data_IF_409982831063
#
_entry.id   IF_409982831063
#
_cell.length_a   1.000
_cell.length_b   1.000
_cell.length_c   1.000
_cell.angle_alpha   90.00
_cell.angle_beta   90.00
_cell.angle_gamma   90.00
#
_symmetry.space_group_name_H-M   'P 1'
#
loop_
_entity.id
_entity.type
_entity.pdbx_description
1 polymer ?
#
# COMPACT_ATOMS: atom_id res chain seq x y z
N UNK A 1 -13.34 -22.69 -5.50
CA UNK A 1 -13.44 -21.15 -4.97
C UNK A 1 -12.22 -20.91 -4.52
N UNK A 2 -11.82 -19.60 -5.50
CA UNK A 2 -10.42 -19.65 -5.76
C UNK A 2 -10.26 -18.53 -4.11
N UNK A 3 -9.37 -18.46 -3.45
CA UNK A 3 -9.26 -17.49 -2.34
C UNK A 3 -8.02 -16.74 -3.12
N UNK A 4 -8.68 -14.94 -2.45
CA UNK A 4 -8.56 -14.02 -3.14
C UNK A 4 -8.33 -12.83 -2.31
N UNK A 5 -7.09 -12.40 -1.87
CA UNK A 5 -6.81 -11.15 -1.36
C UNK A 5 -6.17 -10.15 -2.76
N UNK A 6 -6.97 -8.99 -2.32
CA UNK A 6 -6.67 -7.51 -3.12
C UNK A 6 -5.89 -7.04 -2.40
N UNK A 7 -4.73 -6.02 -2.94
CA UNK A 7 -4.27 -5.24 -2.00
C UNK A 7 -4.05 -3.79 -2.92
N UNK A 8 -4.53 -2.79 -2.41
CA UNK A 8 -4.89 -1.65 -3.16
C UNK A 8 -4.00 -0.67 -2.86
N UNK A 9 -2.89 0.14 -3.13
CA UNK A 9 -1.87 1.05 -2.92
C UNK A 9 -1.88 1.74 -3.69
N UNK A 10 -1.50 3.10 -3.10
CA UNK A 10 -1.34 4.43 -4.18
C UNK A 10 0.14 5.14 -4.42
N UNK A 11 0.66 5.44 -5.33
CA UNK A 11 1.69 6.44 -5.09
C UNK A 11 1.27 7.89 -5.55
N UNK A 12 0.91 8.50 -4.81
CA UNK A 12 1.02 10.20 -5.79
C UNK A 12 2.15 10.82 -6.15
N UNK A 13 2.25 10.76 -7.14
CA UNK A 13 3.20 12.13 -7.82
C UNK A 13 2.54 13.11 -8.35
N UNK A 14 3.03 14.25 -8.67
CA UNK A 14 2.51 15.55 -8.38
C UNK A 14 1.49 15.71 -10.14
N UNK A 15 1.26 14.57 -11.00
CA UNK A 15 0.59 14.29 -11.98
C UNK A 15 0.19 13.12 -12.52
N UNK A 16 0.18 11.98 -11.17
CA UNK A 16 -0.27 10.81 -11.87
C UNK A 16 -0.43 9.86 -10.24
N UNK A 17 -1.52 9.12 -10.71
CA UNK A 17 -1.62 8.22 -9.18
C UNK A 17 -1.45 7.05 -9.72
N UNK A 18 -0.84 5.73 -9.21
CA UNK A 18 -0.67 4.51 -9.15
C UNK A 18 -1.44 3.61 -8.53
N UNK A 19 -2.29 2.39 -9.02
CA UNK A 19 -2.81 1.38 -8.26
C UNK A 19 -1.85 0.54 -8.31
N UNK A 20 -1.68 -0.55 -7.47
CA UNK A 20 -1.31 -1.84 -7.53
C UNK A 20 -2.07 -2.99 -6.89
N UNK A 21 -2.29 -3.84 -7.70
CA UNK A 21 -3.02 -5.37 -7.19
C UNK A 21 -2.31 -6.26 -6.80
N UNK A 22 -2.21 -7.27 -6.33
CA UNK A 22 -1.47 -8.61 -6.00
C UNK A 22 -2.83 -9.21 -6.07
N UNK A 23 -2.58 -10.46 -6.71
CA UNK A 23 -3.40 -11.38 -6.87
C UNK A 23 -3.09 -13.12 -5.58
N UNK A 24 -1.80 -12.99 -5.05
CA UNK A 24 -1.12 -14.41 -4.61
C UNK A 24 -1.47 -14.01 -2.74
N UNK A 25 -0.94 -15.08 -2.35
CA UNK A 25 -1.21 -15.40 -0.60
C UNK A 25 0.04 -14.74 0.19
N UNK A 26 1.24 -14.39 -0.83
CA UNK A 26 2.64 -14.35 -0.46
C UNK A 26 2.74 -12.31 -1.33
N UNK A 27 2.04 -11.69 -0.18
CA UNK A 27 2.40 -10.19 -0.58
C UNK A 27 3.71 -10.46 -0.47
N UNK A 28 4.39 -10.00 -1.12
CA UNK A 28 6.02 -9.38 -1.62
C UNK A 28 5.89 -7.90 -1.32
N UNK A 29 5.88 -7.18 -0.76
CA UNK A 29 5.48 -5.80 -0.48
C UNK A 29 6.94 -4.94 -0.68
N UNK A 30 7.05 -3.96 -1.17
CA UNK A 30 8.23 -3.47 -1.32
C UNK A 30 8.63 -2.29 -1.47
N UNK A 31 9.87 -1.52 -0.79
CA UNK A 31 9.56 -0.26 -0.28
C UNK A 31 9.80 0.40 -1.56
N UNK A 32 8.71 1.21 -2.45
CA UNK A 32 9.13 2.06 -3.35
C UNK A 32 9.46 3.19 -3.50
N UNK A 33 10.07 3.68 -2.63
CA UNK A 33 10.35 5.24 -2.27
C UNK A 33 11.90 6.10 -3.00
N UNK A 34 12.03 5.87 -4.56
CA UNK A 34 13.28 6.25 -4.77
C UNK A 34 13.12 6.59 -6.53
N UNK A 35 14.05 7.64 -6.96
CA UNK A 35 14.01 8.46 -8.51
C UNK A 35 13.46 7.12 -9.64
N UNK A 36 13.62 6.03 -9.57
CA UNK A 36 12.89 4.70 -10.52
C UNK A 36 11.85 4.13 -10.00
N UNK A 37 10.81 4.36 -9.11
CA UNK A 37 9.43 4.32 -8.61
C UNK A 37 8.57 3.98 -9.31
N UNK A 38 8.83 4.32 -10.79
CA UNK A 38 7.88 3.34 -11.73
C UNK A 38 8.62 2.46 -12.27
N UNK A 39 9.76 1.73 -12.31
CA UNK A 39 10.85 1.16 -12.90
C UNK A 39 10.38 -0.29 -12.18
N UNK A 40 10.44 -0.67 -10.96
CA UNK A 40 10.36 -1.35 -9.84
C UNK A 40 8.97 -2.39 -10.13
N UNK A 41 7.99 -1.87 -9.77
CA UNK A 41 6.28 -1.77 -10.53
C UNK A 41 6.81 -2.52 -11.74
N UNK A 42 7.12 -2.30 -12.56
CA UNK A 42 7.19 -2.71 -14.20
C UNK A 42 7.62 -4.01 -14.34
N UNK A 43 8.74 -4.59 -13.27
CA UNK A 43 8.86 -5.59 -13.82
C UNK A 43 8.16 -6.47 -12.88
N UNK A 44 7.58 -6.36 -11.80
CA UNK A 44 6.45 -6.75 -11.07
C UNK A 44 5.13 -7.32 -11.80
N UNK A 45 4.71 -6.33 -12.76
CA UNK A 45 3.70 -6.19 -13.56
C UNK A 45 4.09 -7.15 -15.05
N UNK A 46 5.05 -7.32 -15.70
CA UNK A 46 5.83 -8.01 -16.56
C UNK A 46 5.64 -9.19 -16.32
N UNK A 47 5.88 -10.01 -14.68
CA UNK A 47 5.91 -11.02 -14.33
C UNK A 47 5.02 -11.59 -13.80
N UNK A 48 3.72 -10.93 -13.64
CA UNK A 48 1.96 -11.25 -13.37
C UNK A 48 2.10 -11.32 -11.81
N UNK A 49 2.82 -10.57 -11.20
CA UNK A 49 2.30 -10.48 -9.60
C UNK A 49 1.83 -9.22 -8.82
N UNK A 50 1.83 -8.42 -10.30
CA UNK A 50 1.02 -6.94 -10.03
C UNK A 50 0.39 -6.66 -10.98
N UNK A 51 -0.88 -5.55 -11.05
CA UNK A 51 -1.38 -5.47 -11.91
C UNK A 51 -1.19 -3.47 -11.90
N UNK A 52 -1.05 -3.02 -12.69
CA UNK A 52 -0.13 -1.25 -12.55
C UNK A 52 -1.86 -0.46 -13.30
N UNK A 53 -2.28 0.32 -12.58
CA UNK A 53 -3.47 1.26 -13.01
C UNK A 53 -2.74 2.40 -12.90
N UNK A 54 -2.51 3.22 -14.06
CA UNK A 54 -2.09 4.65 -14.39
C UNK A 54 -3.30 5.22 -14.59
N UNK A 55 -3.25 6.50 -13.68
CA UNK A 55 -4.29 7.47 -13.86
C UNK A 55 -3.32 8.60 -13.62
N UNK A 56 -3.70 9.48 -15.43
CA UNK A 56 -3.55 11.32 -15.16
C UNK A 56 -4.61 11.92 -13.96
N UNK A 57 -3.87 12.77 -14.19
CA UNK A 57 -4.05 13.54 -13.01
C UNK A 57 -4.20 14.92 -14.46
N UNK A 58 -5.48 15.21 -14.88
CA UNK A 58 -5.72 16.11 -15.98
C UNK A 58 -5.17 17.68 -15.37
N UNK A 59 -4.69 18.02 -16.42
CA UNK A 59 -4.08 20.13 -15.97
C UNK A 59 -5.32 20.38 -15.95
N UNK A 60 -6.17 21.09 -14.80
CA UNK A 60 -7.30 22.08 -14.73
C UNK A 60 -6.98 22.72 -14.13
N UNK A 61 -7.40 24.06 -15.55
CA UNK A 61 -6.93 24.87 -14.93
C UNK A 61 -9.32 25.59 -13.95
N UNK A 62 -9.21 25.95 -13.07
CA UNK A 62 -10.19 26.28 -12.33
C UNK A 62 -11.10 25.55 -11.75
N UNK A 63 -10.92 24.95 -10.41
CA UNK A 63 -11.67 24.23 -9.73
C UNK A 63 -12.97 24.98 -9.47
N UNK A 64 -14.16 24.67 -10.05
CA UNK A 64 -15.49 24.93 -9.99
C UNK A 64 -16.41 23.37 -9.49
N UNK A 65 -16.90 23.90 -8.56
CA UNK A 65 -17.13 23.32 -7.20
C UNK A 65 -18.23 22.22 -7.61
N UNK A 66 -17.97 21.87 -8.77
CA UNK A 66 -19.41 20.38 -9.17
C UNK A 66 -18.33 19.36 -9.97
N UNK A 67 -16.76 19.32 -9.83
CA UNK A 67 -16.20 18.19 -10.00
C UNK A 67 -15.34 17.60 -8.63
N UNK A 68 -15.58 17.82 -7.74
CA UNK A 68 -15.22 17.19 -6.47
C UNK A 68 -15.85 15.47 -6.72
N UNK A 69 -16.94 15.25 -8.18
CA UNK A 69 -17.24 13.77 -8.41
C UNK A 69 -15.93 13.02 -9.38
N UNK A 70 -15.20 14.40 -9.94
CA UNK A 70 -14.17 13.80 -11.08
C UNK A 70 -12.59 14.25 -10.76
N UNK A 71 -12.07 15.08 -9.77
CA UNK A 71 -11.10 15.08 -8.49
C UNK A 71 -10.94 13.61 -8.48
N UNK A 72 -9.70 13.11 -9.26
CA UNK A 72 -9.14 12.08 -8.86
C UNK A 72 -8.60 11.44 -7.47
N UNK A 73 -8.94 12.08 -6.72
CA UNK A 73 -7.99 12.19 -5.38
C UNK A 73 -7.51 10.59 -5.36
N UNK A 74 -6.57 10.65 -4.23
CA UNK A 74 -6.17 9.76 -3.64
C UNK A 74 -7.59 8.21 -3.27
N UNK A 75 -8.68 9.04 -2.90
CA UNK A 75 -9.69 8.37 -2.20
C UNK A 75 -10.54 7.44 -3.64
N UNK A 76 -10.88 8.39 -4.63
CA UNK A 76 -11.21 7.92 -6.07
C UNK A 76 -10.33 6.67 -6.39
N UNK A 77 -9.11 6.43 -6.22
CA UNK A 77 -8.49 5.98 -6.67
C UNK A 77 -8.37 4.36 -6.24
N UNK A 78 -8.00 4.61 -4.71
CA UNK A 78 -8.58 3.43 -3.93
C UNK A 78 -10.04 3.20 -4.23
N UNK A 79 -10.88 3.67 -4.12
CA UNK A 79 -12.12 3.01 -4.31
C UNK A 79 -12.43 2.59 -6.06
N UNK A 80 -11.61 2.84 -6.95
CA UNK A 80 -11.67 2.04 -8.18
C UNK A 80 -11.11 1.24 -7.91
N UNK A 81 -9.98 0.91 -7.42
CA UNK A 81 -9.66 -0.09 -7.18
C UNK A 81 -10.06 -1.80 -6.41
N UNK A 82 -11.22 -0.97 -5.05
CA UNK A 82 -12.33 -1.44 -4.62
C UNK A 82 -12.86 -1.86 -5.74
N UNK A 83 -13.72 -1.39 -6.20
CA UNK A 83 -15.11 -1.68 -7.43
C UNK A 83 -14.43 -2.66 -7.88
N UNK A 84 -13.64 -2.55 -8.66
CA UNK A 84 -12.81 -3.83 -9.51
C UNK A 84 -12.70 -4.91 -9.03
N UNK A 85 -12.14 -4.95 -7.57
CA UNK A 85 -12.26 -6.57 -7.05
C UNK A 85 -12.97 -6.78 -5.85
N UNK A 86 -14.00 -6.23 -5.13
CA UNK A 86 -14.97 -6.23 -4.45
C UNK A 86 -15.39 -7.71 -4.16
N UNK A 87 -16.30 -7.61 -5.74
CA UNK A 87 -17.24 -9.40 -5.94
C UNK A 87 -16.02 -10.59 -5.65
N UNK A 88 -14.62 -10.07 -6.08
CA UNK A 88 -13.63 -11.75 -6.55
C UNK A 88 -13.09 -11.81 -4.82
N UNK A 89 -12.85 -10.83 -4.10
CA UNK A 89 -12.12 -10.99 -2.68
C UNK A 89 -12.35 -11.25 -1.12
N UNK A 90 -12.06 -11.80 -0.80
CA UNK A 90 -12.85 -12.16 0.52
C UNK A 90 -12.54 -10.54 1.44
N UNK A 91 -11.10 -10.35 1.07
CA UNK A 91 -11.04 -8.84 1.63
C UNK A 91 -10.01 -8.08 0.92
N UNK A 92 -10.20 -6.95 1.06
CA UNK A 92 -9.11 -5.93 0.82
C UNK A 92 -8.10 -4.97 1.67
N UNK A 93 -6.47 -4.87 1.13
CA UNK A 93 -5.87 -4.64 2.06
C UNK A 93 -5.71 -3.04 1.34
N UNK A 94 -5.78 -2.22 2.06
CA UNK A 94 -5.16 -0.67 1.65
C UNK A 94 -4.37 -0.02 2.42
N UNK A 95 -3.00 0.45 1.74
CA UNK A 95 -1.80 0.79 2.03
C UNK A 95 -1.03 1.78 1.45
N UNK A 96 -0.05 2.16 1.52
CA UNK A 96 1.06 3.11 1.11
C UNK A 96 2.26 1.92 0.26
N UNK A 97 2.46 2.25 -0.67
CA UNK A 97 3.45 0.97 -1.68
C UNK A 97 4.56 0.95 -0.62
N UNK A 98 5.17 2.04 0.47
CA UNK A 98 6.58 1.83 1.31
C UNK A 98 5.98 1.42 2.91
N UNK A 99 4.97 1.15 2.78
CA UNK A 99 4.14 -0.35 3.74
C UNK A 99 4.71 -1.50 3.71
N UNK A 100 5.12 -2.03 5.39
CA UNK A 100 5.31 -3.66 5.29
C UNK A 100 4.57 -4.04 6.04
N UNK A 101 3.29 -4.98 5.74
CA UNK A 101 2.66 -5.81 7.05
C UNK A 101 3.49 -7.03 7.37
N UNK A 102 3.73 -7.04 8.65
CA UNK A 102 4.38 -8.02 9.31
C UNK A 102 3.38 -8.22 10.47
N UNK A 103 2.82 -10.28 9.89
CA UNK A 103 2.09 -10.86 10.66
C UNK A 103 3.25 -11.26 11.46
N UNK A 104 3.32 -11.25 13.21
CA UNK A 104 3.93 -12.25 14.09
C UNK A 104 3.75 -13.70 13.63
N UNK A 105 4.88 -14.35 14.09
CA UNK A 105 4.98 -16.22 14.35
C UNK A 105 4.85 -16.57 12.30
N UNK A 106 5.29 -15.48 11.33
CA UNK A 106 4.60 -16.02 10.12
C UNK A 106 3.83 -16.94 9.59
N UNK A 107 2.86 -16.95 10.16
CA UNK A 107 1.45 -16.73 9.88
C UNK A 107 1.29 -16.78 8.47
N UNK A 108 0.04 -17.16 7.88
CA UNK A 108 -0.24 -16.58 6.10
C UNK A 108 -0.86 -16.03 6.55
N UNK A 109 -1.44 -14.67 5.54
CA UNK A 109 -1.60 -13.58 5.71
C UNK A 109 -3.40 -13.97 5.43
N UNK A 110 -3.47 -14.60 4.52
CA UNK A 110 -5.44 -15.49 4.15
C UNK A 110 -5.77 -15.58 5.29
N UNK A 111 -5.51 -16.76 6.26
CA UNK A 111 -6.12 -17.41 7.29
C UNK A 111 -5.99 -16.78 8.28
N UNK A 112 -4.84 -15.88 8.89
CA UNK A 112 -4.87 -14.99 9.97
C UNK A 112 -6.18 -13.98 10.27
N UNK A 113 -6.14 -13.41 8.79
CA UNK A 113 -7.28 -12.66 8.79
C UNK A 113 -9.15 -13.19 8.62
N UNK A 114 -8.92 -13.59 7.74
CA UNK A 114 -10.64 -14.63 7.57
C UNK A 114 -10.40 -15.26 9.35
N UNK A 115 -10.30 -16.14 10.15
CA UNK A 115 -10.58 -16.09 10.95
C UNK A 115 -10.79 -15.16 12.20
N UNK A 116 -10.01 -13.99 12.23
CA UNK A 116 -11.02 -12.96 12.73
C UNK A 116 -12.14 -12.83 12.39
N UNK A 117 -12.99 -12.79 10.96
CA UNK A 117 -13.57 -12.51 10.70
C UNK A 117 -14.72 -13.65 11.07
N UNK A 118 -14.30 -14.99 10.92
CA UNK A 118 -15.31 -16.15 11.53
C UNK A 118 -15.66 -15.92 12.93
N UNK A 119 -14.79 -15.38 14.29
CA UNK A 119 -14.64 -14.73 14.94
C UNK A 119 -15.41 -14.05 15.34
N UNK A 120 -15.34 -12.40 14.64
CA UNK A 120 -16.22 -11.33 14.50
C UNK A 120 -16.69 -11.09 13.59
N UNK A 121 -17.92 -11.45 13.07
CA UNK A 121 -18.73 -11.90 11.73
C UNK A 121 -19.09 -10.16 11.80
N UNK A 122 -19.46 -9.31 12.17
CA UNK A 122 -19.80 -8.02 12.07
C UNK A 122 -18.67 -6.60 12.12
N UNK A 123 -17.32 -7.65 11.93
CA UNK A 123 -15.92 -6.71 11.78
C UNK A 123 -15.96 -6.42 10.58
N UNK A 124 -16.07 -4.61 10.13
CA UNK A 124 -16.39 -4.36 8.55
C UNK A 124 -14.51 -3.57 8.28
N UNK A 125 -13.86 -3.61 9.63
CA UNK A 125 -12.51 -3.51 8.93
C UNK A 125 -11.34 -3.83 10.46
N UNK A 126 -10.43 -4.70 9.72
CA UNK A 126 -9.58 -5.01 10.45
C UNK A 126 -8.45 -3.42 10.47
N UNK A 127 -7.86 -2.72 11.61
CA UNK A 127 -7.02 -1.94 11.61
C UNK A 127 -5.81 -2.04 11.80
N UNK A 128 -4.44 -1.61 11.20
CA UNK A 128 -3.30 -2.49 11.55
C UNK A 128 -2.48 -0.87 11.94
N UNK A 129 -2.34 -1.51 13.24
CA UNK A 129 -1.06 -0.41 13.79
C UNK A 129 0.02 -0.04 13.08
N UNK A 130 0.44 1.02 12.86
CA UNK A 130 1.65 1.40 12.06
C UNK A 130 2.79 1.98 13.17
N UNK A 131 4.24 1.57 12.43
CA UNK A 131 5.03 1.77 13.43
C UNK A 131 6.35 2.32 12.11
N UNK A 132 6.81 3.92 11.91
CA UNK A 132 7.66 4.24 11.59
C UNK A 132 8.98 3.68 11.52
N UNK A 133 9.98 3.20 10.21
CA UNK A 133 11.47 3.13 10.56
C UNK A 133 12.21 3.74 9.76
N UNK A 134 13.34 3.41 9.72
CA UNK A 134 14.52 4.28 8.98
C UNK A 134 15.46 2.93 8.64
N UNK A 135 15.40 2.74 7.23
CA UNK A 135 16.49 1.52 6.52
C UNK A 135 17.99 2.41 5.56
N UNK A 136 18.99 1.94 5.70
CA UNK A 136 19.47 1.72 5.09
C UNK A 136 19.58 1.09 3.92
N UNK A 137 19.67 1.39 2.95
CA UNK A 137 20.10 0.59 1.49
C UNK A 137 21.65 0.41 1.20
N UNK A 138 22.03 -0.33 0.36
CA UNK A 138 23.44 -0.44 -0.16
C UNK A 138 23.39 0.28 -1.65
N UNK A 139 24.83 1.00 -1.60
CA UNK A 139 25.04 1.83 -2.44
C UNK A 139 25.43 1.16 -4.11
N UNK A 140 24.42 1.56 -5.27
CA UNK A 140 24.52 1.25 -5.99
C UNK A 140 22.86 0.20 -6.29
N UNK A 141 22.29 0.07 -7.46
CA UNK A 141 21.19 -0.53 -7.70
C UNK A 141 21.65 -2.29 -8.05
N UNK A 142 22.86 -2.30 -8.40
CA UNK A 142 23.14 -3.44 -8.09
C UNK A 142 23.91 -4.32 -7.09
N UNK A 143 23.78 -3.67 -6.34
CA UNK A 143 24.09 -4.10 -4.74
C UNK A 143 23.10 -4.30 -4.05
N UNK A 144 21.32 -3.90 -4.38
CA UNK A 144 20.02 -3.52 -4.29
C UNK A 144 20.54 -5.35 -3.26
N UNK A 145 20.17 -5.58 -1.28
CA UNK A 145 19.75 -6.65 -0.88
C UNK A 145 18.26 -6.18 -0.27
N UNK A 146 17.22 -6.52 -0.62
CA UNK A 146 16.45 -6.37 0.81
C UNK A 146 16.29 -7.10 2.07
N UNK A 147 16.83 -8.15 2.26
CA UNK A 147 17.76 -8.28 3.20
C UNK A 147 18.42 -7.53 4.26
N UNK A 148 19.54 -7.45 3.29
CA UNK A 148 20.33 -6.34 4.15
C UNK A 148 19.87 -5.04 4.55
N UNK A 149 19.11 -4.78 4.18
CA UNK A 149 18.03 -3.12 3.89
C UNK A 149 17.36 -3.31 5.08
N UNK A 150 16.56 -4.94 5.50
CA UNK A 150 15.81 -4.75 6.66
C UNK A 150 16.69 -4.89 7.80
N UNK A 151 17.76 -5.63 7.75
CA UNK A 151 18.54 -5.96 8.84
C UNK A 151 19.40 -4.54 9.59
N UNK A 152 19.68 -3.29 8.60
CA UNK A 152 19.55 -2.43 9.14
C UNK A 152 18.07 -1.27 9.74
N UNK A 153 17.28 -2.04 9.76
CA UNK A 153 15.68 -1.49 10.04
C UNK A 153 15.67 -0.36 11.77
N UNK A 154 15.82 0.50 11.85
CA UNK A 154 15.83 1.41 13.09
C UNK A 154 14.42 2.34 12.97
N UNK A 155 13.61 1.12 14.18
CA UNK A 155 12.16 1.99 14.66
C UNK A 155 12.00 2.97 15.46
N UNK A 156 11.99 4.30 14.91
CA UNK A 156 11.06 5.23 15.40
C UNK A 156 10.10 5.61 16.31
N UNK A 157 10.06 5.99 17.13
CA UNK A 157 9.62 6.76 18.33
C UNK A 157 8.11 6.92 17.98
N UNK A 158 7.93 7.40 16.57
CA UNK A 158 6.86 7.89 16.36
C UNK A 158 6.01 7.07 15.78
N UNK A 159 4.81 7.21 16.59
CA UNK A 159 3.43 6.54 15.79
C UNK A 159 2.33 7.33 14.83
N UNK A 160 2.21 6.64 14.08
CA UNK A 160 1.81 7.24 12.78
C UNK A 160 0.42 6.68 12.62
N UNK A 161 -0.68 6.89 11.93
CA UNK A 161 -2.34 6.49 12.07
C UNK A 161 -1.73 4.60 10.68
N UNK A 162 -2.50 4.22 11.03
CA UNK A 162 -2.47 2.88 10.99
C UNK A 162 -3.29 2.79 9.31
N UNK A 163 -3.53 1.37 8.84
CA UNK A 163 -4.13 1.15 7.58
C UNK A 163 -4.75 0.35 7.99
N UNK A 164 -5.78 0.16 7.13
CA UNK A 164 -7.35 -0.88 7.04
C UNK A 164 -7.13 -2.01 6.04
N UNK A 165 -7.62 -2.99 6.72
CA UNK A 165 -8.38 -4.30 6.09
C UNK A 165 -9.45 -4.52 5.83
N UNK A 166 -9.99 -4.13 5.16
CA UNK A 166 -11.74 -4.27 4.67
C UNK A 166 -12.52 -5.46 4.29
N UNK A 167 -13.82 -6.03 4.76
CA UNK A 167 -13.73 -7.27 4.60
C UNK A 167 -15.13 -6.52 3.40
N UNK A 168 -14.96 -7.42 2.34
CA UNK A 168 -15.55 -6.50 0.94
C UNK A 168 -17.14 -7.07 1.12
N UNK A 169 -17.69 -7.68 1.48
CA UNK A 169 -19.14 -7.84 1.84
C UNK A 169 -20.10 -7.25 3.03
N UNK A 170 -19.12 -6.09 3.67
CA UNK A 170 -19.77 -5.33 4.71
C UNK A 170 -19.14 -4.20 4.66
N UNK A 171 -18.36 -3.36 3.62
CA UNK A 171 -18.40 -1.95 3.01
C UNK A 171 -18.56 -1.59 1.71
N UNK A 172 -18.85 -0.46 1.56
CA UNK A 172 -19.10 -0.24 0.25
C UNK A 172 -17.71 0.84 -0.29
N UNK A 173 -17.25 1.33 0.21
CA UNK A 173 -16.37 2.16 -0.15
C UNK A 173 -14.62 1.86 0.96
N UNK A 174 -13.91 2.34 0.26
CA UNK A 174 -12.58 2.25 1.33
C UNK A 174 -11.78 3.66 1.12
N UNK A 175 -10.95 3.85 2.10
CA UNK A 175 -10.04 5.32 2.09
C UNK A 175 -8.55 4.41 3.65
N UNK A 176 -7.84 5.59 3.04
CA UNK A 176 -6.82 5.20 3.72
C UNK A 176 -6.47 5.03 5.60
N UNK A 177 -7.46 5.95 6.05
CA UNK A 177 -7.14 6.20 7.18
C UNK A 177 -8.63 5.82 7.47
N UNK A 178 -9.65 6.49 7.25
CA UNK A 178 -11.32 6.33 8.09
C UNK A 178 -12.17 6.78 6.91
N UNK A 179 -12.79 5.42 6.24
CA UNK A 179 -13.89 5.71 5.09
C UNK A 179 -14.98 6.28 5.75
N UNK A 180 -16.03 6.57 5.06
CA UNK A 180 -17.20 6.82 5.39
C UNK A 180 -18.25 5.40 6.12
N UNK A 181 -18.59 5.96 7.20
CA UNK A 181 -19.61 4.95 7.70
C UNK A 181 -21.07 5.07 7.29
N UNK A 182 -21.16 3.87 6.79
CA UNK A 182 -22.60 3.52 6.11
C UNK A 182 -23.69 2.75 6.82
N UNK A 183 -22.87 1.70 7.69
CA UNK A 183 -23.80 1.21 9.09
C UNK A 183 -22.97 0.84 10.02
N UNK A 184 -23.93 1.78 10.68
CA UNK A 184 -23.76 1.91 12.75
C UNK A 184 -23.22 0.46 13.69
N UNK A 185 -24.13 -0.61 13.01
CA UNK A 185 -24.16 -2.06 13.41
C UNK A 185 -22.57 -2.68 13.43
N UNK A 186 -22.01 -2.27 12.15
CA UNK A 186 -20.65 -2.65 11.77
C UNK A 186 -19.90 -2.37 12.60
N UNK A 187 -18.92 -2.87 12.80
CA UNK A 187 -17.79 -2.05 13.81
C UNK A 187 -16.09 -2.14 12.90
N UNK A 188 -15.20 -1.52 13.55
CA UNK A 188 -13.80 -1.53 13.04
C UNK A 188 -13.44 -1.67 14.80
N UNK A 189 -12.65 -2.98 14.54
CA UNK A 189 -11.25 -3.73 15.01
C UNK A 189 -9.73 -2.92 14.73
N UNK A 190 -9.49 -2.88 15.66
CA UNK A 190 -7.64 -2.69 15.96
C UNK A 190 -7.26 -3.93 16.26
N UNK A 191 -6.42 -4.72 15.27
CA UNK A 191 -5.35 -6.04 15.66
C UNK A 191 -4.39 -5.31 16.24
N UNK A 192 -3.65 -6.23 17.50
CA UNK A 192 -2.94 -6.35 18.21
C UNK A 192 -1.27 -6.08 17.69
N UNK A 193 -0.63 -5.65 18.10
CA UNK A 193 0.76 -5.24 17.38
C UNK A 193 1.49 -6.40 17.59
N UNK A 194 1.21 -7.18 18.46
CA UNK A 194 1.83 -8.71 18.84
C UNK A 194 1.26 -10.03 17.41
N UNK A 195 -0.16 -9.28 17.33
CA UNK A 195 -0.75 -10.49 15.77
C UNK A 195 -0.30 -9.80 14.41
N UNK A 196 -0.58 -8.57 14.41
CA UNK A 196 -0.13 -8.08 13.21
C UNK A 196 0.11 -6.71 13.49
N UNK A 197 1.18 -5.77 12.59
CA UNK A 197 1.70 -4.65 12.37
C UNK A 197 2.56 -4.25 11.05
N UNK A 198 2.01 -3.22 11.37
CA UNK A 198 2.36 -1.92 9.64
C UNK A 198 3.36 -1.62 10.17
N UNK A 199 4.76 -1.71 8.86
CA UNK A 199 6.07 -0.79 9.01
C UNK A 199 6.27 0.19 7.88
N UNK A 200 6.04 1.55 8.36
CA UNK A 200 6.12 2.50 7.33
C UNK A 200 7.36 3.19 7.11
N UNK A 201 7.72 2.50 5.95
CA UNK A 201 9.19 2.37 5.73
C UNK A 201 9.82 4.48 5.24
N UNK A 202 9.84 5.76 6.17
CA UNK A 202 9.69 6.73 6.04
C UNK A 202 10.84 7.36 4.88
N UNK A 203 12.16 6.47 5.43
CA UNK A 203 13.52 7.02 4.90
C UNK A 203 14.34 5.15 4.39
N UNK A 204 14.46 5.24 3.44
CA UNK A 204 15.61 4.31 2.78
C UNK A 204 16.98 5.53 2.97
N UNK A 205 18.21 5.60 3.72
CA UNK A 205 19.24 6.01 3.11
C UNK A 205 19.94 5.38 2.34
N UNK A 206 20.09 5.72 1.52
CA UNK A 206 21.77 5.07 0.53
C UNK A 206 22.81 5.75 1.13
N UNK A 207 23.83 4.63 1.23
CA UNK A 207 25.01 5.36 1.77
C UNK A 207 25.68 6.28 0.64
N UNK A 208 26.71 7.01 1.49
CA UNK A 208 26.47 8.41 0.67
C UNK A 208 27.17 8.95 -0.68
N UNK A 209 25.70 9.22 -1.54
CA UNK A 209 25.49 9.20 -2.81
C UNK A 209 26.25 10.92 -2.93
N UNK A 210 27.27 10.79 -3.36
CA UNK A 210 27.72 11.79 -4.23
C UNK A 210 27.01 12.49 -5.09
N UNK A 211 26.29 13.42 -5.02
CA UNK A 211 24.86 13.86 -5.93
C UNK A 211 25.94 14.94 -6.68
N UNK A 212 26.92 15.32 -7.23
CA UNK A 212 27.86 15.75 -7.95
C UNK A 212 27.79 15.11 -9.34
N UNK A 213 27.69 13.82 -9.57
CA UNK A 213 27.21 12.90 -11.03
C UNK A 213 26.40 12.48 -11.63
N UNK A 214 25.23 13.67 -11.20
CA UNK A 214 24.11 13.56 -11.84
C UNK A 214 23.72 14.69 -12.50
N UNK A 215 24.42 15.44 -13.48
CA UNK A 215 24.15 16.56 -13.94
C UNK A 215 24.57 16.03 -15.64
N UNK A 216 23.44 15.92 -16.07
CA UNK A 216 23.66 15.98 -17.98
C UNK A 216 23.56 14.53 -18.29
N UNK A 217 22.65 13.44 -18.27
CA UNK A 217 22.29 12.51 -19.52
C UNK A 217 21.19 11.55 -19.14
N UNK A 218 20.24 12.03 -18.84
CA UNK A 218 18.83 11.69 -18.76
C UNK A 218 17.69 12.26 -19.93
N UNK A 219 18.07 12.25 -21.00
CA UNK A 219 16.93 12.62 -22.53
C UNK A 219 17.26 11.61 -23.44
N UNK A 220 16.21 10.90 -23.26
CA UNK A 220 16.10 9.69 -24.84
C UNK A 220 16.22 8.49 -24.00
N UNK A 221 15.14 7.62 -23.66
CA UNK A 221 14.69 6.57 -23.60
C UNK A 221 13.04 6.24 -23.56
#
# INVERSE_FOLDING_TARGET
MHTFIASCSTIANPTSIYVTASHKSDIIQLPLRYANAERVPIVYEKIKMIDIHHWNIPDIPDLNSRKELDSRDIAGSLNDCYINYREAADFIIVHDVDDLIYIKQGAPFYPSFKQHWQQFPLTKTLNLTARTVEMEAENGYENFSMLKTFQTMNVLPERIYGKSIYNTSLIESVWIHWPTEFDKRLKSMTLDEKDAVLIHARTFKFGKYNQTKIGKNVRNF
#
